data_IF_752383534177
#
_entry.id   IF_752383534177
#
_cell.length_a   1.000
_cell.length_b   1.000
_cell.length_c   1.000
_cell.angle_alpha   90.00
_cell.angle_beta   90.00
_cell.angle_gamma   90.00
#
_symmetry.space_group_name_H-M   'P 1'
#
loop_
_entity.id
_entity.type
_entity.pdbx_description
1 polymer ?
#
# COMPACT_ATOMS: atom_id res chain seq x y z
N UNK A 1 68.95 -5.65 -0.63
CA UNK A 1 68.63 -6.15 -1.56
C UNK A 1 68.47 -7.38 -1.49
N UNK A 2 67.55 -8.09 -2.34
CA UNK A 2 66.09 -8.49 -2.38
C UNK A 2 65.70 -10.34 -2.27
N UNK A 3 64.73 -10.28 -1.71
CA UNK A 3 63.76 -11.78 -2.30
C UNK A 3 62.89 -11.65 -1.28
N UNK A 4 61.80 -11.50 -2.52
CA UNK A 4 60.68 -12.15 -2.74
C UNK A 4 59.39 -12.57 -1.58
N UNK A 5 58.62 -11.79 -2.11
CA UNK A 5 56.59 -12.49 -1.76
C UNK A 5 56.01 -12.24 -2.81
N UNK A 6 55.45 -12.67 -3.78
CA UNK A 6 54.31 -12.75 -4.71
C UNK A 6 53.36 -13.28 -3.87
N UNK A 7 52.25 -12.93 -3.83
CA UNK A 7 50.95 -13.87 -4.24
C UNK A 7 49.64 -13.10 -3.23
N UNK A 8 48.80 -12.81 -4.34
CA UNK A 8 46.96 -12.71 -3.49
C UNK A 8 46.20 -12.09 -4.70
N UNK A 9 46.19 -12.49 -5.41
CA UNK A 9 45.03 -12.21 -6.65
C UNK A 9 43.86 -12.36 -5.53
N UNK A 10 43.58 -11.82 -4.50
CA UNK A 10 41.92 -12.11 -4.73
C UNK A 10 41.31 -12.06 -6.25
N UNK A 11 40.71 -12.94 -6.47
CA UNK A 11 39.72 -13.08 -7.74
C UNK A 11 38.00 -13.18 -6.65
N UNK A 12 37.52 -11.44 -6.59
CA UNK A 12 36.18 -11.71 -6.62
C UNK A 12 35.20 -11.96 -7.39
N UNK A 13 34.78 -12.82 -7.01
CA UNK A 13 34.04 -13.59 -7.67
C UNK A 13 33.04 -11.80 -7.84
N UNK A 14 32.03 -11.84 -8.81
CA UNK A 14 30.83 -11.33 -8.54
C UNK A 14 29.98 -11.51 -7.50
N UNK A 15 29.56 -10.43 -6.92
CA UNK A 15 28.15 -11.38 -6.03
C UNK A 15 27.21 -12.46 -7.17
N UNK A 16 26.77 -13.12 -6.76
CA UNK A 16 26.36 -13.94 -6.91
C UNK A 16 24.70 -12.77 -7.30
N UNK A 17 24.51 -12.55 -8.59
CA UNK A 17 23.28 -12.20 -9.06
C UNK A 17 22.38 -13.23 -9.10
N UNK A 18 20.82 -12.55 -8.23
CA UNK A 18 19.98 -13.62 -8.14
C UNK A 18 19.58 -14.08 -9.39
N UNK A 19 19.03 -15.67 -8.84
CA UNK A 19 18.57 -16.25 -10.05
C UNK A 19 16.87 -16.08 -10.65
N UNK A 20 16.67 -16.22 -11.83
CA UNK A 20 15.27 -15.83 -12.35
C UNK A 20 14.25 -16.68 -11.41
N UNK A 21 14.53 -17.61 -10.95
CA UNK A 21 13.72 -18.25 -9.88
C UNK A 21 13.98 -17.38 -8.83
N UNK A 22 14.33 -17.05 -8.42
CA UNK A 22 14.56 -16.36 -6.91
C UNK A 22 13.67 -14.92 -7.40
N UNK A 23 13.95 -14.40 -8.35
CA UNK A 23 13.49 -12.90 -8.28
C UNK A 23 11.83 -13.38 -9.34
N UNK A 24 11.10 -14.59 -9.40
CA UNK A 24 10.19 -14.68 -9.80
C UNK A 24 9.14 -15.25 -8.56
N UNK A 25 9.82 -15.53 -7.55
CA UNK A 25 9.37 -15.83 -5.79
C UNK A 25 9.46 -14.80 -5.05
N UNK A 26 10.20 -13.66 -5.62
CA UNK A 26 10.26 -11.98 -4.76
C UNK A 26 8.85 -11.14 -5.56
N UNK A 27 9.06 -11.39 -6.91
CA UNK A 27 7.63 -10.88 -7.34
C UNK A 27 6.55 -11.21 -6.50
N UNK A 28 6.07 -12.49 -6.86
CA UNK A 28 5.07 -13.20 -6.48
C UNK A 28 4.70 -13.01 -4.76
N UNK A 29 5.81 -12.41 -4.14
CA UNK A 29 5.82 -12.33 -2.80
C UNK A 29 4.74 -10.70 -2.73
N UNK A 30 5.45 -9.90 -3.50
CA UNK A 30 5.40 -8.53 -3.71
C UNK A 30 4.01 -8.07 -4.59
N UNK A 31 3.30 -8.88 -5.37
CA UNK A 31 2.10 -9.06 -5.43
C UNK A 31 0.97 -9.36 -4.58
N UNK A 32 1.18 -10.36 -3.22
CA UNK A 32 0.60 -10.85 -2.35
C UNK A 32 0.75 -9.43 -2.07
N UNK A 33 2.08 -8.95 -1.01
CA UNK A 33 2.16 -7.44 -0.40
C UNK A 33 1.16 -6.60 -0.77
N UNK A 34 1.30 -6.21 -1.87
CA UNK A 34 0.39 -5.66 -2.63
C UNK A 34 -1.43 -5.71 -2.12
N UNK A 35 -1.49 -6.60 -3.04
CA UNK A 35 -3.05 -7.48 -2.61
C UNK A 35 -3.57 -6.91 -1.00
N UNK A 36 -2.62 -7.53 -0.39
CA UNK A 36 -2.59 -6.81 1.03
C UNK A 36 -3.31 -5.18 1.57
N UNK A 37 -1.79 -4.84 1.02
CA UNK A 37 -2.24 -3.04 1.22
C UNK A 37 -3.26 -2.77 0.77
N UNK A 38 -3.42 -3.30 -0.44
CA UNK A 38 -4.93 -2.69 -1.11
C UNK A 38 -5.97 -2.71 -0.18
N UNK A 39 -6.16 -4.22 -0.09
CA UNK A 39 -7.18 -4.62 1.44
C UNK A 39 -7.43 -3.32 2.37
N UNK A 40 -6.23 -3.01 3.09
CA UNK A 40 -5.93 -2.50 4.05
C UNK A 40 -6.57 -1.42 4.10
N UNK A 41 -5.95 -0.31 2.98
CA UNK A 41 -6.16 0.84 2.32
C UNK A 41 -7.82 1.30 2.39
N UNK A 42 -8.51 -0.04 1.27
CA UNK A 42 -10.08 -0.30 1.25
C UNK A 42 -11.05 0.26 2.61
N UNK A 43 -10.14 -0.59 3.53
CA UNK A 43 -10.91 -1.24 4.57
C UNK A 43 -10.30 0.29 5.70
N UNK A 44 -9.98 1.10 5.90
CA UNK A 44 -9.41 2.30 6.09
C UNK A 44 -10.45 3.19 5.99
N UNK A 45 -10.25 3.66 4.35
CA UNK A 45 -11.15 4.37 3.34
C UNK A 45 -12.94 4.13 3.72
N UNK A 46 -13.05 2.66 3.81
CA UNK A 46 -14.39 2.32 4.47
C UNK A 46 -14.93 3.01 5.49
N UNK A 47 -13.89 2.36 6.19
CA UNK A 47 -14.08 2.73 8.19
C UNK A 47 -14.58 4.27 8.27
N UNK A 48 -13.28 5.21 7.36
CA UNK A 48 -12.86 6.54 7.93
C UNK A 48 -14.59 6.88 7.21
N UNK A 49 -15.22 6.42 6.14
CA UNK A 49 -16.63 6.76 5.52
C UNK A 49 -18.10 6.58 6.10
N UNK A 50 -17.68 5.27 7.06
CA UNK A 50 -18.84 5.12 7.85
C UNK A 50 -18.93 6.23 8.97
N UNK A 51 -17.20 6.31 9.55
CA UNK A 51 -17.47 7.23 11.04
C UNK A 51 -17.92 8.61 10.46
N UNK A 52 -17.45 9.22 9.46
CA UNK A 52 -17.72 10.09 8.80
C UNK A 52 -19.48 10.64 8.94
N UNK A 53 -19.92 9.36 8.48
CA UNK A 53 -21.80 9.40 8.09
C UNK A 53 -21.83 9.47 9.42
N UNK A 54 -21.86 8.55 10.54
CA UNK A 54 -22.05 8.56 12.03
C UNK A 54 -21.98 10.18 12.81
N UNK A 55 -21.03 10.76 12.33
CA UNK A 55 -20.86 12.21 12.79
C UNK A 55 -21.93 13.07 11.93
N UNK A 56 -21.95 12.95 11.00
CA UNK A 56 -23.25 13.82 10.20
C UNK A 56 -24.20 13.60 10.68
N UNK A 57 -24.97 12.07 10.67
CA UNK A 57 -25.99 11.77 11.61
C UNK A 57 -26.25 12.33 12.76
N UNK A 58 -25.56 12.15 13.38
CA UNK A 58 -25.21 12.43 15.10
C UNK A 58 -25.43 13.95 15.19
N UNK A 59 -24.95 15.21 14.27
CA UNK A 59 -24.98 16.83 14.21
C UNK A 59 -26.72 16.46 13.60
N UNK A 60 -27.17 15.88 13.13
CA UNK A 60 -28.42 16.22 11.99
C UNK A 60 -29.58 15.81 13.44
N UNK A 61 -29.07 14.91 14.76
CA UNK A 61 -29.72 14.97 16.01
C UNK A 61 -29.78 15.87 16.59
N UNK A 62 -28.49 15.91 16.74
CA UNK A 62 -28.62 17.80 17.63
C UNK A 62 -29.09 18.93 17.33
N UNK A 63 -29.01 19.40 15.87
CA UNK A 63 -29.40 20.35 15.16
C UNK A 63 -31.07 20.48 15.77
N UNK A 64 -31.68 19.27 15.32
CA UNK A 64 -33.29 18.66 15.75
C UNK A 64 -33.58 19.01 17.27
N UNK A 65 -32.78 18.97 17.87
CA UNK A 65 -32.83 18.85 19.68
C UNK A 65 -32.83 20.30 20.07
N UNK A 66 -31.48 20.97 19.29
CA UNK A 66 -31.95 22.17 19.53
C UNK A 66 -32.86 23.31 19.29
N UNK A 67 -33.60 22.42 18.07
CA UNK A 67 -34.83 23.27 17.77
C UNK A 67 -36.21 22.50 18.57
N UNK A 68 -36.24 21.39 19.30
CA UNK A 68 -36.99 20.69 20.02
C UNK A 68 -36.64 21.45 21.24
N UNK A 69 -35.69 22.03 21.81
CA UNK A 69 -35.25 22.59 23.47
C UNK A 69 -36.05 24.20 23.48
N UNK A 70 -35.41 24.86 21.82
CA UNK A 70 -36.28 26.49 21.43
C UNK A 70 -37.91 25.88 21.31
N UNK A 71 -38.49 25.39 21.07
CA UNK A 71 -40.00 25.09 21.22
C UNK A 71 -40.36 24.95 22.57
N UNK A 72 -39.44 24.22 23.63
CA UNK A 72 -39.88 23.79 24.83
C UNK A 72 -39.58 25.55 25.74
N UNK A 73 -38.56 25.98 25.40
CA UNK A 73 -38.19 27.36 25.90
C UNK A 73 -39.85 28.13 25.79
N UNK A 74 -40.09 28.10 24.58
CA UNK A 74 -41.34 29.16 24.00
C UNK A 74 -42.57 28.78 24.84
N UNK A 75 -42.88 27.20 24.95
CA UNK A 75 -44.06 26.84 25.74
C UNK A 75 -44.05 27.42 27.66
N UNK A 76 -42.76 26.96 28.01
CA UNK A 76 -42.40 27.21 29.31
C UNK A 76 -42.83 28.98 29.70
N UNK A 77 -42.06 29.47 28.05
CA UNK A 77 -42.33 31.35 28.58
C UNK A 77 -44.01 31.66 28.56
N UNK A 78 -44.62 30.92 27.56
CA UNK A 78 -46.12 31.20 27.42
C UNK A 78 -46.79 30.68 28.71
N UNK A 79 -46.25 29.33 29.47
CA UNK A 79 -46.63 28.98 30.22
C UNK A 79 -46.65 29.67 31.98
N UNK A 80 -45.35 30.40 32.04
CA UNK A 80 -44.61 31.06 33.16
C UNK A 80 -45.96 32.57 32.82
N UNK A 81 -45.96 32.97 31.39
CA UNK A 81 -47.14 34.15 31.36
C UNK A 81 -48.12 34.06 32.08
N UNK A 82 -49.03 32.79 31.79
CA UNK A 82 -50.49 32.56 32.19
C UNK A 82 -50.38 31.97 33.42
N UNK A 83 -49.48 31.27 34.04
CA UNK A 83 -49.59 31.57 35.81
C UNK A 83 -49.67 32.90 36.69
N UNK A 84 -48.62 33.88 36.26
CA UNK A 84 -48.69 35.65 35.89
C UNK A 84 -50.05 35.95 35.94
N UNK A 85 -50.55 35.95 34.84
CA UNK A 85 -52.06 36.31 34.71
C UNK A 85 -52.98 35.86 35.58
N UNK A 86 -53.13 34.60 36.03
CA UNK A 86 -53.96 34.31 36.80
C UNK A 86 -53.76 34.67 38.32
N UNK A 87 -52.27 34.77 38.43
CA UNK A 87 -52.12 34.86 39.91
C UNK A 87 -52.71 36.07 40.23
N UNK A 88 -52.58 37.19 39.16
CA UNK A 88 -52.85 38.67 39.28
C UNK A 88 -54.66 38.88 39.11
N UNK A 89 -54.98 38.57 38.56
CA UNK A 89 -56.29 38.16 38.55
C UNK A 89 -56.84 37.58 39.73
N UNK A 90 -56.45 36.92 40.49
CA UNK A 90 -56.35 36.07 41.51
C UNK A 90 -56.54 37.42 42.68
N UNK A 91 -55.63 37.85 42.24
CA UNK A 91 -55.13 39.33 43.41
C UNK A 91 -56.13 40.16 43.56
N UNK A 92 -56.93 40.67 41.93
CA UNK A 92 -58.00 41.61 41.75
C UNK A 92 -58.87 41.42 42.63
N UNK A 93 -59.40 40.04 43.35
CA UNK A 93 -60.40 39.67 43.27
C UNK A 93 -60.38 39.77 45.17
N UNK A 94 -58.88 40.17 45.76
CA UNK A 94 -58.69 40.16 47.28
C UNK A 94 -58.89 41.60 47.38
N UNK A 95 -60.28 41.95 47.59
CA UNK A 95 -60.19 43.37 48.40
C UNK A 95 -60.43 42.95 49.98
N UNK A 96 -60.16 44.06 50.62
CA UNK A 96 -60.32 43.92 52.67
C UNK A 96 -61.76 43.44 52.62
N UNK A 97 -62.47 42.64 52.46
CA UNK A 97 -63.53 42.32 53.00
C UNK A 97 -63.46 41.11 53.97
N UNK A 98 -64.28 41.01 54.61
CA UNK A 98 -64.23 40.30 55.80
C UNK A 98 -64.14 38.38 55.80
N UNK A 99 -62.96 38.55 57.04
CA UNK A 99 -62.33 36.89 57.14
C UNK A 99 -63.41 36.03 57.09
N UNK A 100 -64.86 35.78 57.14
CA UNK A 100 -65.94 34.65 57.79
C UNK A 100 -66.80 34.16 56.06
N UNK A 101 -66.31 34.59 54.80
CA UNK A 101 -67.25 34.05 54.07
C UNK A 101 -66.72 32.95 53.54
N UNK A 102 -67.01 31.63 53.18
CA UNK A 102 -66.46 31.00 51.86
C UNK A 102 -66.25 31.43 50.64
N UNK A 103 -65.26 31.17 50.24
CA UNK A 103 -64.11 31.43 49.35
C UNK A 103 -64.90 31.64 47.80
N UNK A 104 -64.73 32.62 47.07
CA UNK A 104 -65.44 33.02 45.46
C UNK A 104 -65.21 31.59 44.91
N UNK A 105 -66.33 31.25 44.53
CA UNK A 105 -66.10 30.19 43.23
C UNK A 105 -65.65 30.32 42.22
N UNK A 106 -65.30 31.67 41.85
CA UNK A 106 -64.76 32.26 40.51
C UNK A 106 -63.28 32.35 40.93
N UNK A 107 -63.11 32.32 42.36
CA UNK A 107 -61.40 32.43 43.00
C UNK A 107 -60.98 31.31 42.44
N UNK A 108 -61.79 30.05 43.46
CA UNK A 108 -61.65 28.78 43.70
C UNK A 108 -61.44 28.03 42.05
N UNK A 109 -62.32 28.43 41.14
CA UNK A 109 -61.86 28.06 40.04
C UNK A 109 -60.56 28.43 39.13
N UNK A 110 -60.11 29.97 39.63
CA UNK A 110 -58.90 29.83 39.28
C UNK A 110 -58.02 29.78 39.38
N UNK A 111 -57.90 29.42 40.70
CA UNK A 111 -56.74 28.74 41.40
C UNK A 111 -56.81 26.87 41.02
N UNK A 112 -57.73 26.68 40.54
CA UNK A 112 -57.87 25.37 40.29
C UNK A 112 -56.71 24.98 38.85
N UNK A 113 -56.93 26.55 38.32
CA UNK A 113 -55.99 26.43 36.70
C UNK A 113 -54.94 26.65 36.90
N UNK A 114 -54.91 28.27 38.33
CA UNK A 114 -53.42 28.41 38.57
C UNK A 114 -52.60 26.86 38.65
N UNK A 115 -52.91 26.06 39.58
CA UNK A 115 -52.45 24.65 40.18
C UNK A 115 -52.44 24.05 38.78
N UNK A 116 -52.81 23.81 37.78
CA UNK A 116 -52.94 22.98 36.54
C UNK A 116 -51.60 23.55 35.41
N UNK A 117 -51.10 25.13 35.42
CA UNK A 117 -50.62 25.70 34.79
C UNK A 117 -49.20 25.44 35.37
N UNK A 118 -49.12 25.55 36.93
CA UNK A 118 -48.21 24.89 37.71
C UNK A 118 -47.70 23.61 37.41
N UNK A 119 -47.92 23.15 37.31
CA UNK A 119 -48.30 21.46 37.09
C UNK A 119 -47.40 21.20 36.02
N UNK A 120 -47.95 21.68 34.62
CA UNK A 120 -47.97 21.68 33.23
C UNK A 120 -46.21 22.56 33.13
N UNK A 121 -45.49 23.79 33.92
CA UNK A 121 -44.66 24.51 34.48
C UNK A 121 -43.37 23.36 34.90
N UNK A 122 -44.08 22.66 35.94
CA UNK A 122 -42.85 21.62 36.55
C UNK A 122 -42.51 20.65 35.51
N UNK A 123 -43.55 19.83 34.54
CA UNK A 123 -43.35 19.22 32.99
C UNK A 123 -42.48 19.82 32.48
N UNK A 124 -42.68 20.87 31.99
CA UNK A 124 -41.81 21.19 31.31
C UNK A 124 -40.30 21.55 31.66
N UNK A 125 -40.04 22.05 32.82
CA UNK A 125 -38.65 22.23 33.55
C UNK A 125 -38.13 20.72 33.38
N UNK A 126 -38.99 19.34 34.11
CA UNK A 126 -38.02 18.32 33.77
C UNK A 126 -37.58 17.62 32.56
N UNK A 127 -38.68 18.24 31.13
CA UNK A 127 -38.07 17.80 29.61
C UNK A 127 -37.25 18.63 29.81
N UNK A 128 -36.67 19.88 30.42
CA UNK A 128 -35.91 20.21 29.48
C UNK A 128 -34.13 19.94 29.90
N UNK A 129 -34.64 19.70 31.36
CA UNK A 129 -33.56 19.30 31.82
C UNK A 129 -33.03 18.23 31.31
N UNK A 130 -33.97 17.23 31.11
CA UNK A 130 -33.51 15.41 30.28
C UNK A 130 -33.17 16.29 28.62
N UNK A 131 -33.55 16.83 27.89
CA UNK A 131 -33.68 17.29 26.98
C UNK A 131 -32.00 18.26 26.90
N UNK A 132 -31.15 18.60 27.48
CA UNK A 132 -30.31 19.31 27.70
C UNK A 132 -29.45 17.78 27.75
N UNK A 133 -29.44 17.45 29.02
CA UNK A 133 -28.74 16.11 29.18
C UNK A 133 -28.56 15.50 27.76
N UNK A 134 -29.84 14.94 27.08
CA UNK A 134 -29.52 14.31 26.03
C UNK A 134 -28.61 14.86 24.89
N UNK A 135 -29.09 16.17 24.72
CA UNK A 135 -27.74 16.97 23.93
C UNK A 135 -26.87 17.10 24.31
N UNK A 136 -26.21 17.35 25.43
CA UNK A 136 -24.57 17.26 26.40
C UNK A 136 -24.38 15.79 25.66
N UNK A 137 -24.47 14.85 26.16
CA UNK A 137 -24.47 13.83 25.44
C UNK A 137 -23.78 13.52 24.38
N UNK A 138 -24.67 13.80 23.28
CA UNK A 138 -24.75 13.93 21.64
C UNK A 138 -23.72 14.72 21.24
N UNK A 139 -23.71 15.90 21.96
CA UNK A 139 -22.34 17.27 21.61
C UNK A 139 -20.68 16.34 22.27
N UNK A 140 -20.71 16.01 23.30
CA UNK A 140 -19.79 14.97 24.01
C UNK A 140 -19.16 13.58 22.87
N UNK A 141 -20.35 13.05 22.18
CA UNK A 141 -19.99 12.03 21.22
C UNK A 141 -19.86 12.55 19.75
N UNK A 142 -20.13 13.83 19.36
CA UNK A 142 -19.67 14.50 18.18
C UNK A 142 -18.56 15.01 18.08
N UNK A 143 -17.70 15.51 19.32
CA UNK A 143 -16.37 15.91 19.51
C UNK A 143 -15.09 15.22 19.56
N UNK A 144 -15.98 14.13 19.42
CA UNK A 144 -14.24 12.85 19.33
C UNK A 144 -14.28 12.48 17.68
N UNK A 145 -15.15 12.68 16.89
CA UNK A 145 -15.54 12.46 15.38
C UNK A 145 -14.12 12.89 14.86
N UNK A 146 -14.17 14.34 14.90
CA UNK A 146 -13.18 15.47 14.39
C UNK A 146 -12.08 14.46 14.67
N UNK A 147 -11.50 13.60 16.03
CA UNK A 147 -10.11 13.67 15.89
C UNK A 147 -10.14 11.81 15.45
N UNK A 148 -11.00 11.11 15.43
CA UNK A 148 -11.33 10.10 14.59
C UNK A 148 -11.03 9.96 13.56
N UNK A 149 -11.61 10.85 12.51
CA UNK A 149 -11.69 11.15 11.39
C UNK A 149 -10.20 11.75 10.79
N UNK A 150 -9.68 12.65 11.42
CA UNK A 150 -7.90 12.90 11.72
C UNK A 150 -7.40 11.66 11.35
N UNK A 151 -7.07 10.63 12.35
CA UNK A 151 -6.22 10.34 12.92
C UNK A 151 -6.49 8.41 11.39
N UNK A 152 -7.91 8.58 10.98
CA UNK A 152 -8.39 8.03 9.99
C UNK A 152 -7.25 8.13 8.49
N UNK A 153 -7.52 9.97 8.36
CA UNK A 153 -6.79 10.15 7.22
C UNK A 153 -5.40 10.05 7.34
N UNK A 154 -4.71 10.23 8.64
CA UNK A 154 -3.20 10.30 8.94
C UNK A 154 -3.08 8.25 7.89
N UNK A 155 -3.55 7.49 8.89
CA UNK A 155 -3.53 6.17 8.87
C UNK A 155 -3.94 5.58 7.16
N UNK A 156 -4.78 6.69 6.50
CA UNK A 156 -5.06 6.11 4.92
C UNK A 156 -3.93 6.48 4.45
N UNK A 157 -3.12 7.71 4.47
CA UNK A 157 -1.75 8.34 3.94
C UNK A 157 -1.01 7.45 3.89
N UNK A 158 -0.41 6.77 5.13
CA UNK A 158 0.61 6.06 5.75
C UNK A 158 0.79 4.53 4.85
N UNK A 159 -1.07 4.29 4.73
CA UNK A 159 -1.10 3.23 3.88
C UNK A 159 -0.81 3.54 2.02
N UNK A 160 -1.12 4.56 2.03
CA UNK A 160 -0.86 4.83 0.44
C UNK A 160 0.37 4.88 0.02
N UNK A 161 1.46 5.50 0.83
CA UNK A 161 2.86 5.33 1.14
C UNK A 161 3.28 4.10 0.98
N UNK A 162 2.93 3.62 2.39
CA UNK A 162 3.53 2.10 2.13
C UNK A 162 2.96 1.20 0.73
N UNK A 163 2.20 1.08 0.12
CA UNK A 163 1.64 0.66 -1.55
C UNK A 163 2.42 1.31 -1.98
N UNK A 164 2.95 2.92 -2.20
CA UNK A 164 3.48 3.32 -3.49
C UNK A 164 4.92 2.59 -3.31
N UNK A 165 5.19 2.40 -2.02
CA UNK A 165 6.67 2.07 -2.03
C UNK A 165 6.85 0.69 -2.30
N UNK A 166 5.81 -0.37 -2.20
CA UNK A 166 5.62 -1.46 -2.71
C UNK A 166 5.35 -1.71 -3.97
N UNK A 167 4.13 -1.28 -4.46
CA UNK A 167 4.24 -0.87 -6.14
C UNK A 167 6.15 -0.86 -6.73
N UNK A 168 6.85 0.11 -6.03
CA UNK A 168 8.43 0.67 -6.78
C UNK A 168 9.05 -0.53 -6.62
N UNK A 169 8.62 -1.10 -5.22
CA UNK A 169 9.85 -2.31 -5.08
C UNK A 169 9.03 -3.58 -6.12
N UNK A 170 7.75 -3.49 -6.54
CA UNK A 170 7.64 -4.56 -7.06
C UNK A 170 8.16 -4.11 -9.05
N UNK A 171 8.40 -2.89 -9.30
CA UNK A 171 8.53 -2.55 -10.86
C UNK A 171 10.12 -2.97 -10.36
N UNK A 172 10.66 -2.62 -9.71
CA UNK A 172 12.12 -2.70 -10.23
C UNK A 172 12.74 -4.45 -10.04
N UNK A 173 11.82 -4.61 -8.92
CA UNK A 173 11.85 -7.00 -8.85
C UNK A 173 11.51 -7.28 -10.45
N UNK A 174 10.28 -6.44 -11.50
CA UNK A 174 10.16 -6.89 -12.67
C UNK A 174 11.03 -6.65 -13.70
N UNK A 175 11.64 -5.25 -13.67
CA UNK A 175 12.85 -4.86 -14.46
C UNK A 175 13.77 -5.57 -14.08
N UNK A 176 14.47 -6.44 -13.10
CA UNK A 176 15.57 -7.07 -12.70
C UNK A 176 14.90 -8.63 -13.34
N UNK A 177 14.24 -9.08 -13.09
CA UNK A 177 13.38 -10.21 -13.99
C UNK A 177 13.63 -10.27 -15.08
N UNK A 178 13.48 -9.19 -15.84
CA UNK A 178 13.51 -9.00 -17.42
C UNK A 178 14.09 -9.26 -17.84
N UNK A 179 15.51 -8.23 -17.24
CA UNK A 179 16.76 -7.93 -17.57
C UNK A 179 17.80 -9.24 -17.64
N UNK A 180 17.13 -10.18 -16.47
CA UNK A 180 17.90 -11.63 -16.02
C UNK A 180 17.59 -12.64 -17.03
N UNK A 181 16.36 -12.79 -17.55
CA UNK A 181 15.71 -13.45 -18.35
C UNK A 181 16.36 -13.39 -20.11
N UNK A 182 15.96 -11.94 -19.92
CA UNK A 182 16.72 -11.28 -21.34
C UNK A 182 18.48 -12.01 -21.64
N UNK A 183 19.22 -11.74 -20.68
CA UNK A 183 20.50 -12.21 -20.55
C UNK A 183 20.25 -13.79 -20.71
N UNK A 184 19.83 -14.45 -19.85
CA UNK A 184 19.74 -15.94 -20.25
C UNK A 184 19.51 -16.65 -21.45
N UNK A 185 18.53 -15.63 -22.21
CA UNK A 185 17.66 -16.34 -23.03
C UNK A 185 19.12 -16.13 -24.25
N UNK A 186 19.75 -14.76 -24.18
CA UNK A 186 21.24 -14.63 -25.00
C UNK A 186 22.46 -15.59 -24.93
N UNK A 187 22.45 -15.86 -23.64
CA UNK A 187 23.69 -16.54 -23.12
C UNK A 187 23.37 -18.29 -23.49
N UNK A 188 22.09 -18.46 -23.64
CA UNK A 188 21.50 -20.28 -24.31
C UNK A 188 21.55 -19.82 -25.68
N UNK A 189 21.47 -18.94 -26.49
CA UNK A 189 21.51 -18.70 -28.17
C UNK A 189 23.07 -18.91 -28.47
N UNK A 190 24.18 -18.22 -27.40
CA UNK A 190 25.80 -18.25 -27.53
C UNK A 190 25.60 -19.20 -27.54
N UNK A 191 25.53 -20.45 -26.61
CA UNK A 191 25.73 -21.55 -25.81
C UNK A 191 25.74 -22.43 -27.16
N UNK A 192 24.18 -22.28 -27.75
CA UNK A 192 23.71 -23.01 -28.79
C UNK A 192 24.55 -23.28 -30.20
N UNK A 193 25.22 -21.58 -30.26
CA UNK A 193 25.91 -21.36 -31.52
C UNK A 193 27.28 -21.46 -31.17
N UNK A 194 27.88 -22.00 -29.90
CA UNK A 194 29.47 -22.18 -29.93
C UNK A 194 29.45 -23.66 -29.82
N UNK A 195 27.96 -25.07 -29.77
CA UNK A 195 28.08 -26.28 -29.69
C UNK A 195 28.07 -26.25 -31.23
N UNK A 196 27.03 -25.72 -31.64
CA UNK A 196 26.66 -25.98 -33.69
C UNK A 196 28.43 -25.39 -34.41
N UNK A 197 29.26 -24.92 -33.78
CA UNK A 197 30.73 -24.61 -34.26
C UNK A 197 31.69 -25.92 -33.66
N UNK A 198 31.28 -25.97 -32.77
CA UNK A 198 32.26 -27.43 -32.26
C UNK A 198 31.79 -28.28 -33.41
N UNK A 199 30.80 -28.72 -33.14
CA UNK A 199 29.99 -30.02 -33.79
C UNK A 199 31.01 -29.94 -35.63
N UNK A 200 30.50 -28.69 -36.17
CA UNK A 200 31.21 -28.39 -37.40
C UNK A 200 32.52 -28.61 -37.64
N UNK A 201 33.55 -28.13 -36.62
CA UNK A 201 34.65 -28.41 -36.48
C UNK A 201 35.40 -30.01 -36.42
N UNK A 202 34.41 -30.56 -35.31
CA UNK A 202 35.04 -31.94 -35.09
C UNK A 202 34.54 -32.65 -36.68
N UNK A 203 33.45 -32.66 -36.92
CA UNK A 203 33.25 -33.17 -38.64
C UNK A 203 34.45 -32.82 -39.72
N UNK A 204 34.62 -31.80 -39.52
CA UNK A 204 36.11 -30.99 -40.60
C UNK A 204 37.42 -31.65 -40.40
N UNK A 205 37.49 -31.95 -38.73
CA UNK A 205 39.02 -32.48 -38.63
C UNK A 205 38.67 -34.02 -38.72
N UNK A 206 37.27 -34.71 -38.55
CA UNK A 206 37.03 -36.46 -38.99
C UNK A 206 37.42 -36.70 -40.50
N UNK A 207 37.16 -35.81 -41.43
CA UNK A 207 37.26 -35.72 -42.49
C UNK A 207 38.71 -35.50 -43.51
N UNK A 208 39.22 -35.19 -42.63
CA UNK A 208 40.69 -34.40 -43.19
C UNK A 208 42.38 -35.02 -42.44
N UNK A 209 42.15 -36.01 -41.81
CA UNK A 209 43.48 -36.97 -41.57
C UNK A 209 43.91 -37.33 -43.03
N UNK A 210 44.97 -36.85 -43.35
CA UNK A 210 45.71 -37.31 -44.22
C UNK A 210 46.43 -39.06 -43.90
N UNK A 211 45.75 -39.20 -45.35
CA UNK A 211 46.32 -41.25 -45.26
C UNK A 211 47.81 -41.19 -44.52
N UNK A 212 47.90 -42.49 -43.91
CA UNK A 212 49.44 -43.43 -44.00
C UNK A 212 50.45 -43.24 -45.84
N UNK A 213 49.31 -43.80 -46.16
CA UNK A 213 50.17 -43.46 -47.79
C UNK A 213 50.54 -42.52 -48.02
N UNK A 214 49.78 -41.56 -47.78
CA UNK A 214 50.17 -40.15 -48.71
C UNK A 214 50.95 -39.96 -47.94
N UNK A 215 52.16 -39.59 -46.71
CA UNK A 215 53.01 -39.09 -46.03
C UNK A 215 53.99 -40.18 -46.46
N UNK A 216 53.52 -41.33 -46.48
CA UNK A 216 55.28 -42.36 -46.95
C UNK A 216 54.93 -42.27 -48.69
N UNK A 217 54.17 -41.98 -49.66
CA UNK A 217 54.57 -41.57 -50.95
C UNK A 217 55.33 -40.44 -50.95
N UNK A 218 55.08 -39.18 -50.20
CA UNK A 218 55.88 -38.52 -49.70
C UNK A 218 57.61 -37.99 -49.27
N UNK A 219 57.35 -39.47 -48.72
CA UNK A 219 59.02 -39.44 -47.99
C UNK A 219 59.59 -40.10 -49.14
N UNK A 220 59.26 -41.63 -50.01
CA UNK A 220 59.88 -42.31 -50.62
C UNK A 220 60.19 -41.12 -51.94
N UNK A 221 59.59 -39.89 -52.52
CA UNK A 221 59.44 -38.99 -53.67
C UNK A 221 60.47 -38.17 -53.09
N UNK A 222 60.76 -37.94 -51.35
CA UNK A 222 61.81 -37.17 -51.20
C UNK A 222 63.30 -38.08 -51.41
N UNK A 223 63.29 -39.59 -51.03
CA UNK A 223 64.06 -40.04 -50.77
C UNK A 223 64.88 -40.62 -52.28
N UNK A 224 63.82 -40.57 -53.10
CA UNK A 224 64.17 -40.71 -54.75
C UNK A 224 64.54 -39.69 -55.21
N UNK A 225 64.04 -38.03 -54.77
CA UNK A 225 64.98 -37.02 -55.36
C UNK A 225 66.30 -36.65 -54.48
N UNK A 226 66.55 -37.22 -53.10
CA UNK A 226 68.24 -37.33 -53.06
C UNK A 226 68.88 -38.19 -53.47
N UNK A 227 68.62 -39.21 -53.87
CA UNK A 227 69.20 -40.44 -54.27
C UNK A 227 69.93 -39.70 -56.07
N UNK A 228 68.77 -39.18 -56.26
CA UNK A 228 69.38 -38.54 -57.77
C UNK A 228 70.30 -37.59 -57.36
N UNK A 229 70.24 -36.87 -56.35
CA UNK A 229 71.11 -35.45 -56.27
C UNK A 229 72.65 -36.42 -55.72
N UNK A 230 72.94 -37.23 -55.43
CA UNK A 230 73.71 -37.90 -54.63
C UNK A 230 74.42 -38.50 -56.22
N UNK A 231 73.94 -38.91 -56.99
CA UNK A 231 74.52 -39.42 -58.55
C UNK A 231 74.89 -38.76 -59.18
N UNK A 232 73.96 -37.25 -58.87
CA UNK A 232 74.45 -35.98 -59.84
C UNK A 232 75.80 -35.46 -59.46
N UNK A 233 75.88 -35.10 -58.01
CA UNK A 233 77.37 -35.14 -57.34
C UNK A 233 78.07 -36.24 -57.67
N UNK A 234 78.25 -37.05 -57.83
CA UNK A 234 79.13 -38.47 -58.24
C UNK A 234 79.36 -38.33 -59.43
N UNK A 235 78.79 -37.93 -60.14
CA UNK A 235 79.20 -37.54 -61.97
C UNK A 235 79.94 -36.51 -61.86
N UNK A 236 79.60 -35.22 -61.27
CA UNK A 236 80.64 -34.25 -61.06
C UNK A 236 81.57 -34.35 -60.73
N UNK A 237 82.15 -35.24 -59.91
CA UNK A 237 82.83 -35.54 -58.98
C UNK A 237 83.93 -36.65 -59.82
N UNK A 238 83.65 -37.09 -60.41
CA UNK A 238 84.58 -38.20 -61.62
C UNK A 238 84.90 -37.20 -62.48
N UNK A 239 84.22 -36.24 -62.58
CA UNK A 239 84.86 -35.10 -64.13
C UNK A 239 85.19 -34.42 -63.26
N UNK A 240 85.50 -34.48 -62.46
CA UNK A 240 86.81 -32.92 -61.99
C UNK A 240 87.64 -33.52 -61.41
N UNK A 241 87.70 -35.22 -61.20
CA UNK A 241 89.38 -35.91 -61.53
C UNK A 241 89.92 -36.47 -62.37
N UNK A 242 89.36 -36.31 -64.34
CA UNK A 242 89.40 -36.35 -64.99
C UNK A 242 90.63 -35.64 -65.51
N UNK A 243 90.55 -34.29 -64.97
CA UNK A 243 91.56 -32.58 -65.28
C UNK A 243 92.61 -33.08 -64.31
#
# INVERSE_FOLDING_TARGET
MPSSSSSGSAGRSPPTEASADELRGFNSLLRGRLARANADLQTATSSRSVTADKQHRRSRTLLRQTHELRALESLYSAQQREAGRLRAEIASFQEPSDSGAAPDPVVAQLESQLRQHEAEIRNLESRFDQAVSESDILQDQIDHFPEEVRLAGDEIEELQEGRNDLDRAREDAEHKLLFTETSMARATEALQQAESRVTKLEASASGAAPTSDRLTQKRDDAQAAAARAEDQLGAMKEDLQAF
#
